data_IF_368920080252
#
_entry.id   IF_368920080252
#
_cell.length_a   1.000
_cell.length_b   1.000
_cell.length_c   1.000
_cell.angle_alpha   90.00
_cell.angle_beta   90.00
_cell.angle_gamma   90.00
#
_symmetry.space_group_name_H-M   'P 1'
#
loop_
_entity.id
_entity.type
_entity.pdbx_description
1 polymer ?
#
# COMPACT_ATOMS: atom_id res chain seq x y z
N UNK A 1 3.88 -0.90 7.65
CA UNK A 1 2.77 -1.35 8.44
C UNK A 1 1.78 -1.91 7.81
N UNK A 2 1.67 -3.31 8.14
CA UNK A 2 0.77 -4.31 7.77
C UNK A 2 -0.90 -4.03 8.18
N UNK A 3 -1.52 -3.20 7.55
CA UNK A 3 -2.97 -2.85 7.97
C UNK A 3 -4.27 -3.98 7.01
N UNK A 4 -4.11 -4.64 6.57
CA UNK A 4 -4.90 -5.63 6.29
C UNK A 4 -5.57 -6.59 7.75
N UNK A 5 -6.64 -6.38 8.05
CA UNK A 5 -7.38 -6.72 8.93
C UNK A 5 -7.71 -7.88 8.91
N UNK A 6 -8.47 -8.59 7.54
CA UNK A 6 -8.46 -9.58 7.31
C UNK A 6 -7.72 -10.91 6.79
N UNK A 7 -6.49 -10.52 6.52
CA UNK A 7 -5.26 -11.09 5.82
C UNK A 7 -4.19 -10.91 6.09
N UNK A 8 -4.23 -10.11 7.41
CA UNK A 8 -2.97 -10.17 7.36
C UNK A 8 -1.13 -11.21 7.17
N UNK A 9 -0.39 -10.87 6.76
CA UNK A 9 0.56 -11.67 5.88
C UNK A 9 2.02 -10.71 5.81
N UNK A 10 2.37 -10.24 6.54
CA UNK A 10 3.96 -8.95 5.36
C UNK A 10 4.44 -10.35 7.25
N UNK A 11 3.99 -10.12 8.21
CA UNK A 11 5.10 -11.18 9.09
C UNK A 11 5.42 -12.10 8.62
N UNK A 12 4.70 -12.97 7.21
CA UNK A 12 5.16 -13.93 6.90
C UNK A 12 5.98 -13.64 5.80
N UNK A 13 5.91 -12.79 5.17
CA UNK A 13 7.17 -12.82 4.08
C UNK A 13 8.11 -12.25 4.74
N UNK A 14 8.46 -11.54 5.78
CA UNK A 14 9.56 -11.36 6.86
C UNK A 14 9.92 -12.09 7.49
N UNK A 15 9.52 -12.99 7.63
CA UNK A 15 10.14 -14.20 8.49
C UNK A 15 9.93 -13.52 10.26
N UNK A 16 9.06 -13.15 10.60
CA UNK A 16 8.93 -12.36 11.61
C UNK A 16 7.85 -13.07 12.35
N UNK A 17 7.77 -13.26 13.91
CA UNK A 17 6.53 -14.01 14.81
C UNK A 17 6.25 -13.38 15.50
N UNK A 18 5.64 -11.73 15.32
CA UNK A 18 5.23 -11.14 16.46
C UNK A 18 4.48 -11.65 17.37
N UNK A 19 5.31 -11.52 18.50
CA UNK A 19 3.89 -11.52 19.94
C UNK A 19 2.82 -10.80 20.12
N UNK A 20 3.12 -9.44 19.56
CA UNK A 20 2.43 -8.32 19.83
C UNK A 20 2.06 -7.67 18.40
N UNK A 21 0.72 -6.88 18.40
CA UNK A 21 0.57 -6.64 16.90
C UNK A 21 -0.15 -5.08 17.04
N UNK A 22 -0.68 -4.48 16.02
CA UNK A 22 -0.99 -3.17 15.96
C UNK A 22 -2.24 -3.41 17.07
N UNK A 23 -2.96 -4.26 17.06
CA UNK A 23 -4.44 -3.65 17.39
C UNK A 23 -3.60 -4.27 18.97
N UNK A 24 -3.14 -4.14 19.55
CA UNK A 24 -2.58 -4.26 21.15
C UNK A 24 -2.06 -3.17 21.70
N UNK A 25 -1.54 -2.19 20.55
CA UNK A 25 -1.59 -1.14 20.44
C UNK A 25 -3.07 -0.23 20.97
N UNK A 26 -3.44 -0.34 19.78
CA UNK A 26 -4.88 0.26 19.38
C UNK A 26 -6.17 -0.06 20.64
N UNK A 27 -6.01 -0.98 21.20
CA UNK A 27 -6.36 -1.73 22.60
C UNK A 27 -6.35 -1.02 24.01
N UNK A 28 -4.99 -0.53 23.40
CA UNK A 28 -4.28 0.29 25.28
C UNK A 28 -3.60 -0.59 25.68
N UNK A 29 -3.28 -1.81 24.79
CA UNK A 29 -2.70 -3.09 26.09
C UNK A 29 -1.02 -2.62 25.78
N UNK A 30 -0.54 -2.32 25.19
CA UNK A 30 0.70 -1.83 24.83
C UNK A 30 1.10 -0.27 24.12
N UNK A 31 2.45 0.29 24.27
CA UNK A 31 2.68 1.10 23.83
C UNK A 31 2.99 0.86 22.11
N UNK A 32 3.29 2.07 21.68
CA UNK A 32 3.77 2.18 19.91
C UNK A 32 5.33 1.22 19.73
N UNK A 33 6.27 1.66 21.07
CA UNK A 33 7.29 1.44 20.73
C UNK A 33 7.19 -0.66 20.94
N UNK A 34 6.35 -0.80 21.76
CA UNK A 34 6.25 -2.31 21.52
C UNK A 34 5.70 -3.12 20.62
N UNK A 35 5.35 -2.85 19.71
CA UNK A 35 4.92 -3.35 18.58
C UNK A 35 5.22 -3.33 17.15
N UNK A 36 6.64 -2.15 17.04
CA UNK A 36 7.62 -1.91 15.92
C UNK A 36 8.42 -3.16 16.27
N UNK A 37 8.54 -3.47 15.29
CA UNK A 37 9.56 -4.43 15.64
C UNK A 37 10.90 -5.46 13.96
N UNK A 38 11.67 -4.94 14.53
CA UNK A 38 12.81 -5.13 13.72
C UNK A 38 13.07 -6.44 13.08
N UNK A 39 13.35 -5.75 11.67
CA UNK A 39 13.37 -7.20 10.83
C UNK A 39 14.89 -7.72 10.45
N UNK A 40 14.68 -8.94 9.60
CA UNK A 40 16.58 -8.98 9.85
C UNK A 40 16.96 -8.19 8.48
N UNK A 41 16.20 -6.99 7.74
CA UNK A 41 16.48 -6.45 6.91
C UNK A 41 16.84 -5.33 7.36
N UNK A 42 18.01 -4.55 6.91
CA UNK A 42 18.19 -2.70 7.13
C UNK A 42 17.54 -1.97 6.93
N UNK A 43 17.21 -0.96 8.18
CA UNK A 43 16.46 -0.14 7.81
C UNK A 43 14.78 -0.21 7.59
N UNK A 44 14.52 -1.57 8.14
CA UNK A 44 13.02 -1.87 7.80
C UNK A 44 12.53 -2.53 8.96
N UNK A 45 11.73 -1.87 9.73
CA UNK A 45 10.72 -2.41 10.61
C UNK A 45 9.44 -2.36 10.15
N UNK A 46 8.59 -3.13 11.27
CA UNK A 46 7.28 -4.06 11.01
C UNK A 46 6.69 -3.64 12.01
N UNK A 47 5.25 -3.18 11.94
CA UNK A 47 4.13 -3.18 13.33
C UNK A 47 3.65 -4.19 12.18
N UNK A 48 3.27 -5.39 12.60
CA UNK A 48 2.26 -6.31 12.37
C UNK A 48 0.99 -6.30 12.49
N UNK A 49 0.19 -6.58 11.46
CA UNK A 49 -1.62 -6.87 11.66
C UNK A 49 -1.87 -7.75 12.38
N UNK A 50 -3.15 -8.34 12.47
CA UNK A 50 -3.71 -9.65 12.77
C UNK A 50 -4.23 -10.30 12.22
N UNK A 51 -4.44 -11.87 11.65
CA UNK A 51 -5.46 -12.51 10.74
C UNK A 51 -6.31 -12.18 11.49
N UNK A 52 -8.04 -12.39 10.49
CA UNK A 52 -9.06 -12.52 11.63
C UNK A 52 -9.81 -11.72 13.05
N UNK A 53 -8.94 -10.27 12.99
CA UNK A 53 -9.31 -9.50 13.72
C UNK A 53 -10.64 -9.23 13.75
N UNK A 54 -11.67 -9.19 14.51
CA UNK A 54 -12.87 -8.48 13.97
C UNK A 54 -12.66 -7.02 15.10
N UNK A 55 -12.66 -5.92 13.90
CA UNK A 55 -12.66 -4.56 14.24
C UNK A 55 -14.61 -4.03 14.00
N UNK A 56 -14.30 -4.09 15.76
CA UNK A 56 -16.08 -3.35 16.14
C UNK A 56 -15.91 -2.09 15.78
N UNK A 57 -17.04 -1.85 14.96
CA UNK A 57 -17.31 -0.74 13.91
C UNK A 57 -17.55 0.59 14.65
N UNK A 58 -17.53 0.11 15.99
CA UNK A 58 -17.81 1.39 17.10
C UNK A 58 -15.82 1.93 17.29
N UNK A 59 -15.15 1.87 17.32
CA UNK A 59 -12.98 2.53 17.27
C UNK A 59 -13.89 3.79 16.82
N UNK A 60 -13.46 4.92 16.88
CA UNK A 60 -13.44 6.11 16.81
C UNK A 60 -12.87 6.14 15.51
N UNK A 61 -12.94 6.84 14.37
CA UNK A 61 -11.71 7.16 13.27
C UNK A 61 -10.58 7.52 13.59
N UNK A 62 -10.78 8.32 15.02
CA UNK A 62 -9.78 9.02 15.25
C UNK A 62 -8.43 8.23 15.28
N UNK A 63 -8.78 7.08 15.82
CA UNK A 63 -7.66 5.95 15.67
C UNK A 63 -6.10 5.86 15.52
N UNK A 64 -7.07 5.43 14.05
CA UNK A 64 -5.67 5.39 12.85
C UNK A 64 -5.13 6.87 12.92
N UNK A 65 -5.48 7.87 12.76
CA UNK A 65 -5.21 9.10 12.83
C UNK A 65 -3.94 9.51 13.87
N UNK A 66 -4.82 8.84 15.07
CA UNK A 66 -3.41 9.36 16.25
C UNK A 66 -2.57 8.19 16.40
N UNK A 67 -3.14 6.89 15.30
CA UNK A 67 -1.68 5.70 15.62
C UNK A 67 -0.51 6.31 14.08
N UNK A 68 -1.59 7.20 13.19
CA UNK A 68 -0.17 7.58 12.26
C UNK A 68 0.57 8.52 12.60
N UNK A 69 -0.13 9.90 13.68
CA UNK A 69 0.89 10.71 14.31
C UNK A 69 1.61 10.27 15.33
N UNK A 70 1.17 9.39 16.07
CA UNK A 70 2.23 8.83 17.52
C UNK A 70 3.63 8.08 16.36
N UNK A 71 3.12 7.70 15.43
CA UNK A 71 3.97 7.07 14.39
C UNK A 71 5.13 8.27 13.79
N UNK A 72 4.91 9.31 13.34
CA UNK A 72 5.67 10.55 12.78
C UNK A 72 5.85 11.17 13.90
N UNK A 73 5.47 11.08 14.81
CA UNK A 73 6.04 11.91 16.53
C UNK A 73 7.35 11.36 16.90
N UNK A 74 7.44 9.66 16.51
CA UNK A 74 9.07 9.42 17.38
C UNK A 74 9.99 9.68 16.10
N UNK A 75 10.08 10.22 14.88
CA UNK A 75 11.17 11.13 14.20
C UNK A 75 12.06 10.50 13.92
N UNK A 76 11.98 8.64 13.39
CA UNK A 76 13.38 7.60 13.49
C UNK A 76 12.71 7.01 12.14
N UNK A 77 11.89 7.37 11.18
CA UNK A 77 11.55 6.35 9.76
C UNK A 77 11.46 7.94 8.97
N UNK A 78 12.22 7.60 7.88
CA UNK A 78 11.81 8.50 6.71
C UNK A 78 10.59 8.65 6.05
N UNK A 79 10.05 7.02 6.04
CA UNK A 79 8.62 6.44 5.22
C UNK A 79 8.10 5.86 6.10
N UNK A 80 6.87 6.01 6.41
CA UNK A 80 5.90 5.05 6.77
C UNK A 80 4.96 4.24 5.58
N UNK A 81 5.05 3.24 4.91
CA UNK A 81 4.17 2.44 4.52
C UNK A 81 2.81 1.27 5.06
N UNK A 82 1.87 2.10 4.74
CA UNK A 82 0.73 1.47 5.16
C UNK A 82 0.35 0.24 4.07
N UNK A 83 0.21 -1.16 4.49
CA UNK A 83 -0.30 -1.47 3.52
C UNK A 83 -1.77 -2.32 4.12
N UNK A 84 -2.45 -1.71 3.04
CA UNK A 84 -4.02 -2.34 3.32
C UNK A 84 -4.50 -3.21 2.47
N UNK A 85 -5.74 -3.71 3.16
CA UNK A 85 -6.87 -4.88 2.12
C UNK A 85 -7.00 -4.53 1.24
N UNK A 86 -7.37 -5.49 0.20
CA UNK A 86 -8.30 -5.00 -0.81
C UNK A 86 -9.41 -4.15 -0.68
N UNK A 87 -9.94 -3.75 -1.35
CA UNK A 87 -11.44 -2.67 -1.90
C UNK A 87 -11.38 -1.57 -0.70
N UNK A 88 -12.53 -1.30 -0.46
CA UNK A 88 -13.28 0.49 0.08
C UNK A 88 -13.95 0.26 1.16
N UNK A 89 -13.73 -0.91 2.10
CA UNK A 89 -14.16 -0.90 3.40
C UNK A 89 -13.95 0.63 4.10
N UNK A 90 -14.42 0.60 5.29
CA UNK A 90 -14.67 1.72 5.89
C UNK A 90 -13.32 2.15 6.64
N UNK A 91 -12.79 1.00 6.86
CA UNK A 91 -10.95 0.70 7.61
C UNK A 91 -10.40 1.56 6.52
N UNK A 92 -10.32 0.78 5.24
CA UNK A 92 -9.45 1.51 4.20
C UNK A 92 -9.36 2.83 4.37
N UNK A 93 -10.69 3.08 4.11
CA UNK A 93 -11.09 4.43 3.78
C UNK A 93 -10.39 5.53 5.06
N UNK A 94 -10.46 4.90 6.03
CA UNK A 94 -9.69 5.65 7.45
C UNK A 94 -8.31 6.26 7.42
N UNK A 95 -7.61 4.92 6.63
CA UNK A 95 -6.31 4.99 6.02
C UNK A 95 -5.90 5.60 5.28
N UNK A 96 -6.68 5.95 4.43
CA UNK A 96 -6.95 7.04 2.89
C UNK A 96 -7.01 7.87 3.33
N UNK A 97 -7.55 8.51 4.37
CA UNK A 97 -7.89 10.18 5.08
C UNK A 97 -6.86 10.49 5.50
N UNK A 98 -5.99 9.81 6.37
CA UNK A 98 -4.61 10.12 7.07
C UNK A 98 -3.44 10.21 6.33
N UNK A 99 -3.48 9.07 5.29
CA UNK A 99 -2.07 8.80 4.37
C UNK A 99 -2.16 10.54 3.22
N UNK A 100 -0.63 10.90 3.21
CA UNK A 100 -0.37 11.73 2.62
C UNK A 100 -0.20 11.64 0.93
N UNK A 101 0.36 10.71 0.64
CA UNK A 101 0.46 10.02 -0.54
C UNK A 101 -0.41 8.70 -0.70
N UNK A 102 -0.95 7.95 -1.60
CA UNK A 102 -1.80 7.49 -2.25
C UNK A 102 -0.83 6.42 -3.45
N UNK A 103 -0.29 5.15 -3.42
CA UNK A 103 -0.28 4.04 -4.29
C UNK A 103 -1.53 3.19 -4.69
N UNK A 104 -1.94 3.33 -5.46
CA UNK A 104 -2.88 2.03 -5.84
C UNK A 104 -2.47 1.11 -7.04
N UNK A 105 -2.16 -0.28 -6.64
CA UNK A 105 -1.97 -1.29 -7.31
C UNK A 105 -2.97 -2.05 -7.79
N UNK A 106 -3.02 -2.30 -9.61
CA UNK A 106 -4.00 -2.94 -9.61
C UNK A 106 -3.49 -3.76 -11.06
N UNK A 107 -4.41 -4.59 -11.88
CA UNK A 107 -4.35 -5.05 -12.98
C UNK A 107 -4.52 -4.56 -14.35
N UNK A 108 -4.68 -5.12 -15.26
CA UNK A 108 -5.37 -4.67 -16.34
C UNK A 108 -6.80 -5.41 -16.24
N UNK A 109 -7.48 -6.22 -15.83
CA UNK A 109 -8.64 -6.58 -15.69
C UNK A 109 -9.59 -5.65 -15.51
N UNK A 110 -10.79 -5.96 -16.21
CA UNK A 110 -11.76 -4.64 -16.18
C UNK A 110 -12.25 -4.81 -15.12
N UNK A 111 -12.59 -5.68 -13.70
CA UNK A 111 -13.10 -5.71 -12.14
C UNK A 111 -12.01 -4.94 -11.71
N UNK A 112 -10.58 -5.38 -11.63
CA UNK A 112 -9.62 -4.03 -11.28
C UNK A 112 -9.56 -3.16 -11.39
N UNK A 113 -10.34 -2.54 -12.99
CA UNK A 113 -10.01 -1.13 -13.41
C UNK A 113 -11.16 -0.41 -12.97
N UNK A 114 -12.46 -1.46 -12.80
CA UNK A 114 -13.59 -0.39 -12.03
C UNK A 114 -13.94 -0.32 -10.66
N UNK A 115 -12.96 -1.17 -10.12
CA UNK A 115 -12.39 -0.85 -8.49
C UNK A 115 -11.61 0.62 -8.19
N UNK A 116 -10.62 0.35 -9.36
CA UNK A 116 -9.47 1.74 -9.23
C UNK A 116 -10.32 3.13 -9.52
N UNK A 117 -11.10 2.54 -10.51
CA UNK A 117 -12.11 3.94 -11.00
C UNK A 117 -12.68 4.48 -9.78
N UNK A 118 -13.29 3.77 -9.46
CA UNK A 118 -14.14 3.76 -7.84
C UNK A 118 -13.48 4.37 -6.35
N UNK A 119 -12.07 4.57 -6.33
CA UNK A 119 -11.27 4.80 -5.95
C UNK A 119 -10.67 6.46 -6.43
N UNK A 120 -10.50 6.38 -7.57
CA UNK A 120 -10.61 7.80 -8.00
C UNK A 120 -11.65 8.72 -7.71
N UNK A 121 -12.82 8.47 -7.86
CA UNK A 121 -13.87 9.17 -7.53
C UNK A 121 -14.09 9.61 -6.14
N UNK A 122 -13.79 8.39 -5.07
CA UNK A 122 -13.56 8.52 -3.79
C UNK A 122 -12.72 10.18 -2.86
N UNK A 123 -11.34 9.54 -3.69
CA UNK A 123 -10.16 10.46 -3.48
C UNK A 123 -10.03 11.68 -4.16
N UNK A 124 -10.84 11.89 -5.22
CA UNK A 124 -10.58 13.24 -5.93
C UNK A 124 -11.84 14.41 -4.93
N UNK A 125 -12.11 14.25 -4.14
CA UNK A 125 -12.90 14.92 -2.95
C UNK A 125 -12.22 15.53 -2.37
N UNK A 126 -11.13 15.10 -1.61
CA UNK A 126 -10.27 15.35 -0.17
C UNK A 126 -8.85 15.36 -1.03
N UNK A 127 -8.50 14.53 -1.75
CA UNK A 127 -7.00 14.08 -1.81
C UNK A 127 -6.36 15.19 -3.60
N UNK A 128 -5.54 15.32 -3.83
CA UNK A 128 -4.70 16.20 -4.55
C UNK A 128 -3.83 15.47 -5.89
N UNK A 129 -3.99 13.84 -5.51
CA UNK A 129 -2.95 12.89 -6.00
C UNK A 129 -3.29 11.54 -6.12
N UNK A 130 -3.51 10.96 -6.82
CA UNK A 130 -2.76 9.37 -6.91
C UNK A 130 -1.95 8.71 -8.06
N UNK A 131 -1.21 7.77 -7.57
CA UNK A 131 -0.46 7.05 -7.88
C UNK A 131 -0.68 5.83 -8.59
N UNK A 132 -0.57 5.41 -9.27
CA UNK A 132 -1.04 4.60 -10.03
C UNK A 132 -0.18 3.68 -10.75
N UNK A 133 -0.10 2.19 -10.15
CA UNK A 133 1.03 0.97 -11.15
C UNK A 133 0.24 -0.50 -11.29
N UNK A 134 0.78 -0.61 -11.99
CA UNK A 134 0.11 -2.17 -13.17
C UNK A 134 0.82 -3.03 -12.49
N UNK A 135 0.35 -4.50 -11.67
CA UNK A 135 0.82 -5.54 -11.15
C UNK A 135 0.25 -6.81 -12.53
N UNK A 136 1.49 -7.88 -12.80
CA UNK A 136 0.93 -8.45 -13.88
C UNK A 136 0.78 -8.00 -15.14
N UNK A 137 1.62 -6.76 -15.93
CA UNK A 137 1.34 -6.70 -17.07
C UNK A 137 2.70 -6.30 -17.43
N UNK A 138 3.23 -7.63 -18.83
CA UNK A 138 4.36 -7.49 -19.70
C UNK A 138 4.30 -5.97 -20.21
N UNK A 139 4.04 -5.48 -20.72
CA UNK A 139 4.31 -4.20 -21.70
C UNK A 139 3.56 -2.56 -20.90
N UNK A 140 4.47 -1.97 -20.74
CA UNK A 140 4.08 -0.92 -19.77
C UNK A 140 3.42 0.62 -20.80
N UNK A 141 3.60 0.42 -21.86
CA UNK A 141 2.21 1.12 -23.01
C UNK A 141 0.94 0.78 -22.78
N UNK A 142 0.87 -0.13 -21.98
CA UNK A 142 -0.91 -0.95 -22.02
C UNK A 142 -1.28 -0.47 -20.17
N UNK A 143 0.12 -0.04 -19.61
CA UNK A 143 -0.73 0.25 -18.59
C UNK A 143 -0.53 2.05 -18.37
N UNK A 144 0.33 2.86 -19.79
CA UNK A 144 0.28 3.66 -19.60
C UNK A 144 -0.81 4.16 -20.42
N UNK A 145 -1.47 3.24 -21.46
CA UNK A 145 -2.81 3.49 -22.22
C UNK A 145 -4.21 3.38 -21.09
N UNK A 146 -3.74 2.69 -20.84
CA UNK A 146 -4.66 2.41 -19.85
C UNK A 146 -5.37 4.10 -18.71
N UNK A 147 -4.26 4.38 -17.90
CA UNK A 147 -3.86 5.18 -16.89
C UNK A 147 -4.57 6.53 -17.75
N UNK A 148 -3.95 6.70 -19.06
CA UNK A 148 -4.67 7.76 -19.45
C UNK A 148 -6.10 7.79 -20.51
N UNK A 149 -6.70 6.43 -20.10
CA UNK A 149 -8.36 6.17 -20.64
C UNK A 149 -8.81 6.99 -19.18
N UNK A 150 -8.40 6.53 -17.93
CA UNK A 150 -9.05 6.54 -16.24
C UNK A 150 -8.89 8.21 -16.43
N UNK A 151 -7.86 8.82 -17.10
CA UNK A 151 -7.60 10.42 -16.60
C UNK A 151 -8.69 11.11 -17.47
N UNK A 152 -8.88 10.69 -19.21
CA UNK A 152 -9.95 10.89 -19.75
C UNK A 152 -11.22 10.61 -19.02
N UNK A 153 -11.65 9.80 -18.62
CA UNK A 153 -12.83 8.86 -18.20
C UNK A 153 -12.99 10.31 -16.78
N UNK A 154 -12.08 10.30 -15.75
CA UNK A 154 -12.34 10.87 -14.70
C UNK A 154 -12.30 13.11 -15.28
N UNK A 155 -12.09 13.14 -16.23
CA UNK A 155 -12.49 14.33 -16.76
C UNK A 155 -13.78 14.65 -17.29
N UNK A 156 -14.13 13.72 -18.16
CA UNK A 156 -15.39 13.34 -18.83
C UNK A 156 -16.49 13.60 -17.63
N UNK A 157 -16.07 12.72 -16.74
CA UNK A 157 -17.16 13.06 -15.34
C UNK A 157 -16.51 13.80 -14.25
N UNK A 158 -16.65 14.89 -14.81
CA UNK A 158 -16.39 16.13 -14.56
C UNK A 158 -15.74 15.83 -12.52
N UNK A 159 -14.65 15.12 -12.73
CA UNK A 159 -14.00 15.14 -11.26
C UNK A 159 -13.06 16.75 -11.04
N UNK A 160 -12.76 16.47 -9.66
CA UNK A 160 -12.28 17.80 -9.72
C UNK A 160 -11.01 18.06 -10.24
N UNK A 161 -10.70 19.28 -11.46
CA UNK A 161 -9.81 19.40 -12.40
C UNK A 161 -8.14 19.16 -11.81
N UNK A 162 -8.23 19.43 -10.54
CA UNK A 162 -6.64 19.59 -10.10
C UNK A 162 -6.65 18.01 -9.28
N UNK A 163 -7.12 17.24 -8.80
CA UNK A 163 -6.84 15.87 -9.11
C UNK A 163 -5.99 14.92 -10.28
N UNK A 164 -4.36 14.76 -9.78
CA UNK A 164 -3.75 14.52 -10.85
C UNK A 164 -4.01 12.73 -10.90
N UNK A 165 -3.70 12.01 -11.71
CA UNK A 165 -3.44 10.29 -11.65
C UNK A 165 -2.37 10.72 -12.50
N UNK A 166 -0.86 9.82 -11.45
CA UNK A 166 0.36 10.05 -12.02
C UNK A 166 0.49 8.33 -12.33
N UNK A 167 0.82 7.62 -13.14
CA UNK A 167 1.03 6.49 -13.79
C UNK A 167 2.59 6.59 -13.78
N UNK A 168 3.14 5.33 -12.33
CA UNK A 168 4.41 4.92 -12.20
C UNK A 168 5.21 3.92 -12.76
N UNK A 169 4.78 3.35 -13.42
CA UNK A 169 5.08 1.96 -14.28
C UNK A 169 3.98 0.89 -13.94
N UNK A 170 4.71 -0.52 -14.79
CA UNK A 170 3.69 -1.73 -14.50
C UNK A 170 5.26 -2.26 -13.94
N UNK A 171 4.93 -3.86 -13.45
CA UNK A 171 5.53 -4.70 -12.87
C UNK A 171 5.32 -5.97 -13.95
N UNK A 172 6.12 -6.84 -14.62
CA UNK A 172 5.21 -8.02 -15.39
C UNK A 172 5.18 -9.06 -14.55
N UNK A 173 4.54 -10.24 -14.34
CA UNK A 173 4.66 -11.34 -14.14
C UNK A 173 5.72 -12.00 -13.72
N UNK A 174 6.57 -12.66 -12.23
CA UNK A 174 7.39 -13.24 -12.41
C UNK A 174 7.41 -14.80 -11.61
N UNK A 175 7.79 -16.06 -11.73
CA UNK A 175 7.52 -16.97 -10.91
C UNK A 175 8.24 -16.98 -10.05
N UNK A 176 10.04 -16.27 -10.17
CA UNK A 176 10.18 -15.97 -9.42
C UNK A 176 10.05 -15.56 -7.72
N UNK A 177 9.10 -14.39 -8.40
CA UNK A 177 8.54 -13.85 -7.06
C UNK A 177 7.75 -15.00 -5.64
N UNK A 178 6.76 -15.43 -6.54
CA UNK A 178 5.82 -16.90 -5.94
C UNK A 178 7.48 -17.74 -5.37
N UNK A 179 8.15 -18.11 -5.85
CA UNK A 179 9.23 -18.98 -5.35
C UNK A 179 10.07 -18.32 -4.30
N UNK A 180 10.20 -16.91 -3.96
CA UNK A 180 10.78 -16.41 -3.04
C UNK A 180 10.22 -15.89 -2.37
N UNK A 181 8.83 -15.79 -2.20
CA UNK A 181 7.72 -15.33 -1.42
C UNK A 181 7.58 -16.54 -0.50
N UNK A 182 7.19 -18.19 -0.55
CA UNK A 182 7.42 -19.28 -0.33
C UNK A 182 8.91 -19.36 0.66
N UNK A 183 9.98 -19.30 0.22
CA UNK A 183 11.57 -19.22 0.95
C UNK A 183 11.45 -17.94 2.12
N UNK A 184 10.53 -16.72 2.18
CA UNK A 184 10.25 -15.91 3.02
C UNK A 184 11.44 -14.81 2.72
N UNK A 185 12.01 -14.49 1.44
CA UNK A 185 12.98 -13.62 1.07
C UNK A 185 12.35 -12.64 0.28
N UNK A 186 13.35 -11.20 -0.17
CA UNK A 186 12.77 -10.32 -0.88
C UNK A 186 13.03 -10.52 -1.91
N UNK A 187 12.56 -10.88 -3.06
CA UNK A 187 12.66 -10.62 -4.61
C UNK A 187 13.53 -9.97 -4.94
N UNK A 188 13.56 -8.75 -4.66
CA UNK A 188 14.23 -7.71 -5.29
C UNK A 188 16.09 -7.95 -4.79
N UNK A 189 15.97 -8.44 -3.36
CA UNK A 189 17.55 -8.72 -3.22
C UNK A 189 18.06 -9.96 -4.18
N UNK A 190 16.91 -11.21 -4.03
CA UNK A 190 17.54 -12.40 -4.45
C UNK A 190 17.76 -12.72 -5.82
N UNK A 191 16.96 -12.02 -6.85
CA UNK A 191 16.71 -11.79 -8.43
C UNK A 191 17.09 -10.24 -9.09
N UNK A 192 17.84 -9.51 -8.18
CA UNK A 192 18.00 -7.44 -8.80
C UNK A 192 18.28 -7.50 -10.29
N UNK A 193 18.77 -8.57 -10.67
CA UNK A 193 18.73 -8.04 -12.37
C UNK A 193 17.31 -8.90 -13.14
N UNK A 194 16.36 -9.43 -12.84
CA UNK A 194 15.30 -9.46 -13.43
C UNK A 194 14.27 -8.53 -13.68
N UNK A 195 13.89 -9.01 -14.87
CA UNK A 195 13.13 -7.48 -15.64
C UNK A 195 11.93 -6.59 -14.35
N UNK A 196 11.33 -7.62 -13.57
CA UNK A 196 10.60 -7.80 -12.45
C UNK A 196 10.96 -6.53 -11.32
N UNK A 197 12.39 -6.93 -10.96
CA UNK A 197 12.79 -6.66 -9.73
C UNK A 197 13.48 -4.88 -10.05
N UNK A 198 13.97 -4.55 -11.45
CA UNK A 198 14.34 -3.43 -12.42
C UNK A 198 13.22 -2.17 -12.56
N UNK A 199 12.11 -3.11 -13.01
CA UNK A 199 11.11 -2.30 -12.91
C UNK A 199 10.33 -1.81 -11.42
N UNK A 200 10.46 -2.17 -10.33
CA UNK A 200 10.09 -2.21 -9.07
C UNK A 200 10.93 -0.98 -8.41
N UNK A 201 12.53 -1.07 -8.89
CA UNK A 201 13.30 -0.11 -8.77
C UNK A 201 12.93 1.35 -9.33
N UNK A 202 12.59 1.48 -10.68
CA UNK A 202 12.02 2.23 -11.37
C UNK A 202 10.34 2.76 -10.45
N UNK A 203 9.56 1.62 -10.18
CA UNK A 203 8.43 2.26 -9.71
C UNK A 203 8.49 3.23 -7.87
N UNK A 204 9.69 2.42 -7.22
CA UNK A 204 10.36 2.79 -6.27
C UNK A 204 11.09 4.65 -6.44
N UNK A 205 11.39 4.53 -7.60
CA UNK A 205 12.34 6.18 -8.12
C UNK A 205 11.07 7.16 -8.27
N UNK A 206 10.17 6.76 -8.77
CA UNK A 206 8.53 7.29 -9.33
C UNK A 206 8.28 7.72 -8.12
N UNK A 207 8.10 7.06 -6.77
CA UNK A 207 7.42 7.11 -5.99
C UNK A 207 7.70 8.01 -4.95
N UNK A 208 9.47 7.94 -4.81
CA UNK A 208 10.17 8.91 -4.13
C UNK A 208 10.17 10.65 -4.65
N UNK A 209 9.81 10.39 -6.09
CA UNK A 209 9.78 11.68 -6.93
C UNK A 209 8.25 12.19 -6.69
N UNK A 210 7.54 12.01 -6.23
CA UNK A 210 6.16 12.44 -6.20
C UNK A 210 5.74 12.31 -4.39
N UNK A 211 6.21 12.04 -3.36
CA UNK A 211 6.63 12.30 -2.04
C UNK A 211 7.09 13.45 -1.17
#
# INVERSE_FOLDING_TARGET
>A
MDADIGLANMQVLFDVKPVVTLFDYINGHKKLQDVIIETKYPNLSLIAGKSGYQYATNSSSFIFSRLVQDILDLNFYDILIVDTGAGLNDYVKEFLKVSTNILAITSTDPSALTDVYSLIKMLAIDKKSLMLCFNHTKNELVGETISNSLINLAKKNRLKSEFVIKYIGSVPSSENITKIARARKIFVNEFPQEDAAIKLHNIVDGVLKNI
#
